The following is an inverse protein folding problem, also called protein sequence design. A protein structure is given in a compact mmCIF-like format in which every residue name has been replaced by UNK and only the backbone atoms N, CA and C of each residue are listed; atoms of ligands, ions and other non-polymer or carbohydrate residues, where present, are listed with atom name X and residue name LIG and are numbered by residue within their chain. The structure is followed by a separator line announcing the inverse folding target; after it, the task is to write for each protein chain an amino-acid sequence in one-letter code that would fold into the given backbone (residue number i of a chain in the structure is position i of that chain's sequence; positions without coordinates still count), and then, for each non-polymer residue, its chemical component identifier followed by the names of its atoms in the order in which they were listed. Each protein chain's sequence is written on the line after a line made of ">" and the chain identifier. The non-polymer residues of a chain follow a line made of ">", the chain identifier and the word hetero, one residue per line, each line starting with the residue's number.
data_IF_668900205715
#
_entry.id   IF_668900205715
#
_cell.length_a   1.000
_cell.length_b   1.000
_cell.length_c   1.000
_cell.angle_alpha   90.00
_cell.angle_beta   90.00
_cell.angle_gamma   90.00
#
_symmetry.space_group_name_H-M   'P 1'
#
loop_
_entity.id
_entity.type
_entity.pdbx_description
1 polymer ?
#
# COMPACT_ATOMS: atom_id res chain seq x y z
N UNK A 1 1.36 38.92 -4.61
CA UNK A 1 1.30 37.71 -3.52
C UNK A 1 3.03 37.39 -3.23
N UNK A 2 3.93 37.35 -4.05
CA UNK A 2 4.80 37.23 -3.87
C UNK A 2 5.45 37.57 -2.63
N UNK A 3 5.28 38.71 -2.16
CA UNK A 3 5.61 39.79 -1.11
C UNK A 3 5.13 38.66 0.40
N UNK A 4 3.82 38.62 0.43
CA UNK A 4 3.32 38.19 1.65
C UNK A 4 3.42 36.84 1.55
N UNK A 5 4.12 36.21 0.63
CA UNK A 5 4.43 34.28 1.03
C UNK A 5 6.34 34.52 1.29
N UNK A 6 6.87 35.58 0.84
CA UNK A 6 8.26 35.69 1.50
C UNK A 6 7.87 36.43 2.62
N UNK A 7 6.97 37.00 3.72
CA UNK A 7 6.56 37.18 4.65
C UNK A 7 6.05 36.02 5.47
N UNK A 8 5.31 35.27 4.75
CA UNK A 8 4.58 34.07 5.67
C UNK A 8 5.81 32.65 5.61
N UNK A 9 6.81 32.80 4.47
CA UNK A 9 7.96 31.13 4.49
C UNK A 9 8.79 31.29 6.22
N UNK A 10 8.87 32.86 6.81
CA UNK A 10 9.70 31.77 7.80
C UNK A 10 8.60 31.42 9.17
N UNK A 11 7.46 31.52 8.89
CA UNK A 11 6.14 31.48 10.15
C UNK A 11 5.54 30.07 9.63
N UNK A 12 5.62 29.49 8.66
CA UNK A 12 6.04 28.02 8.51
C UNK A 12 5.18 27.47 9.69
N UNK A 13 6.41 26.90 10.48
CA UNK A 13 5.99 26.37 11.23
C UNK A 13 5.33 26.66 12.56
N UNK A 14 4.89 27.48 12.75
CA UNK A 14 3.67 28.48 13.73
C UNK A 14 2.48 27.89 12.97
N UNK A 15 2.56 28.47 11.57
CA UNK A 15 1.37 28.40 11.32
C UNK A 15 0.42 26.95 11.31
N UNK A 16 1.92 25.75 10.87
CA UNK A 16 1.30 24.05 11.33
C UNK A 16 0.85 24.30 12.47
N UNK A 17 1.46 24.34 12.95
CA UNK A 17 1.52 24.24 15.31
C UNK A 17 0.00 24.76 15.22
N UNK A 18 -0.43 26.28 14.74
CA UNK A 18 -1.69 26.72 15.41
C UNK A 18 -2.89 25.74 14.07
N UNK A 19 -2.77 25.56 13.17
CA UNK A 19 -3.07 23.96 12.29
C UNK A 19 -3.76 23.30 13.39
N UNK A 20 -2.20 23.01 13.57
CA UNK A 20 -2.80 21.25 14.69
C UNK A 20 -3.32 21.68 15.86
N UNK A 21 -2.76 23.07 16.43
CA UNK A 21 -4.05 23.25 17.74
C UNK A 21 -5.03 23.33 17.92
N UNK A 22 -6.22 24.12 15.99
CA UNK A 22 -7.48 24.75 15.87
C UNK A 22 -8.01 23.21 15.51
N UNK A 23 -7.63 22.61 14.80
CA UNK A 23 -8.12 20.70 14.38
C UNK A 23 -7.58 20.02 15.02
N UNK A 24 -8.32 19.72 16.37
CA UNK A 24 -7.89 18.43 17.25
C UNK A 24 -8.37 17.42 16.53
N UNK A 25 -7.13 16.43 16.07
CA UNK A 25 -7.24 15.24 15.72
C UNK A 25 -8.39 14.63 16.52
N UNK A 26 -9.60 14.12 15.58
CA UNK A 26 -10.55 13.21 16.04
C UNK A 26 -10.36 12.02 16.30
N UNK A 27 -10.36 11.48 17.44
CA UNK A 27 -10.24 10.55 17.78
C UNK A 27 -10.46 9.04 16.82
N UNK A 28 -10.77 9.25 16.16
CA UNK A 28 -10.92 8.06 14.81
C UNK A 28 -10.08 8.72 13.65
N UNK A 29 -9.47 9.36 14.21
CA UNK A 29 -7.77 9.37 13.13
C UNK A 29 -6.74 8.98 13.97
N UNK A 30 -6.61 8.03 14.84
CA UNK A 30 -6.12 6.91 15.58
C UNK A 30 -5.69 6.18 13.88
N UNK A 31 -5.27 6.62 12.73
CA UNK A 31 -4.50 5.85 12.20
C UNK A 31 -3.50 4.82 12.88
N UNK A 32 -3.77 3.26 12.32
CA UNK A 32 -2.89 2.57 12.89
C UNK A 32 -1.61 2.90 12.38
N UNK A 33 -0.79 2.56 12.89
CA UNK A 33 0.68 2.77 12.25
C UNK A 33 1.01 2.05 12.10
N UNK A 34 1.14 1.87 10.57
CA UNK A 34 1.37 0.01 9.78
C UNK A 34 3.14 0.87 9.98
N UNK A 35 3.82 -0.53 10.70
CA UNK A 35 5.31 -0.46 10.83
C UNK A 35 6.42 -0.29 9.00
N UNK A 36 6.90 0.46 8.85
CA UNK A 36 7.67 0.76 7.26
C UNK A 36 8.71 -0.46 7.33
N UNK A 37 8.87 -1.90 6.78
CA UNK A 37 9.49 -2.54 6.21
C UNK A 37 10.80 -2.45 5.95
N UNK A 38 10.45 -1.12 5.11
CA UNK A 38 11.82 -0.66 4.14
C UNK A 38 12.99 -0.65 4.82
N UNK A 39 12.80 -0.30 6.06
CA UNK A 39 13.95 0.46 6.67
C UNK A 39 14.86 -1.03 7.26
N UNK A 40 14.02 -2.67 6.98
CA UNK A 40 15.04 -3.60 6.99
C UNK A 40 15.99 -3.84 5.84
N UNK A 41 15.61 -2.72 4.35
CA UNK A 41 16.60 -2.40 3.84
C UNK A 41 17.86 -1.69 3.63
N UNK A 42 18.60 -2.31 4.45
CA UNK A 42 20.18 -1.19 4.89
C UNK A 42 21.02 -1.76 3.69
N UNK A 43 21.37 -0.69 3.47
CA UNK A 43 22.76 -1.06 2.05
C UNK A 43 23.64 -1.32 2.74
N UNK A 44 24.35 -1.65 4.08
CA UNK A 44 24.82 -2.47 4.79
C UNK A 44 25.48 -3.59 4.41
N UNK A 45 23.83 -3.99 4.41
CA UNK A 45 23.30 -5.80 3.89
C UNK A 45 23.62 -6.19 2.80
N UNK A 46 24.66 -5.19 1.58
CA UNK A 46 24.42 -5.51 0.08
C UNK A 46 26.28 -6.76 0.06
N UNK A 47 26.80 -6.19 1.32
CA UNK A 47 28.16 -7.11 1.52
C UNK A 47 27.67 -8.41 2.60
N UNK A 48 26.93 -8.76 2.40
CA UNK A 48 26.38 -10.24 2.94
C UNK A 48 24.93 -10.78 1.98
N UNK A 49 25.27 -11.16 0.46
CA UNK A 49 24.00 -11.16 -0.40
C UNK A 49 23.05 -11.82 0.23
N UNK A 50 22.78 -13.03 0.88
CA UNK A 50 21.88 -14.26 0.82
C UNK A 50 21.36 -13.27 2.33
N UNK A 51 21.57 -13.10 3.38
CA UNK A 51 21.27 -12.22 4.26
C UNK A 51 20.25 -11.23 3.83
N UNK A 52 20.68 -10.38 2.95
CA UNK A 52 19.75 -9.20 1.84
C UNK A 52 18.59 -9.68 1.35
N UNK A 53 18.92 -10.54 -0.06
CA UNK A 53 18.03 -11.40 -0.17
C UNK A 53 16.63 -11.67 0.50
N UNK A 54 17.00 -12.44 1.99
CA UNK A 54 16.23 -12.39 3.00
C UNK A 54 15.57 -11.47 3.83
N UNK A 55 15.80 -10.40 3.86
CA UNK A 55 15.65 -8.65 4.07
C UNK A 55 14.66 -8.53 3.00
N UNK A 56 14.51 -8.48 1.74
CA UNK A 56 14.03 -8.56 0.53
C UNK A 56 12.89 -9.17 0.72
N UNK A 57 12.58 -10.52 0.55
CA UNK A 57 11.58 -11.46 0.78
C UNK A 57 10.79 -10.93 1.99
N UNK A 58 11.48 -10.66 3.11
CA UNK A 58 10.52 -10.24 4.37
C UNK A 58 9.74 -8.83 3.78
N UNK A 59 10.43 -7.52 3.22
CA UNK A 59 9.63 -6.69 2.74
C UNK A 59 8.75 -7.11 1.43
N UNK A 60 8.94 -8.03 1.14
CA UNK A 60 7.64 -8.66 -0.17
C UNK A 60 6.62 -8.91 0.25
N UNK A 61 6.66 -9.84 1.25
CA UNK A 61 5.73 -10.64 2.02
C UNK A 61 4.77 -9.24 2.60
N UNK A 62 5.49 -7.99 3.22
CA UNK A 62 5.22 -6.99 3.93
C UNK A 62 3.83 -6.65 2.98
N UNK A 63 5.04 -6.14 1.67
CA UNK A 63 3.98 -5.43 0.61
C UNK A 63 2.82 -6.20 -0.05
N UNK A 64 2.93 -7.67 0.35
CA UNK A 64 1.84 -8.30 -0.31
C UNK A 64 0.38 -8.20 0.57
N UNK A 65 0.94 -8.17 2.05
CA UNK A 65 -0.02 -7.93 3.09
C UNK A 65 -0.84 -6.88 2.98
N UNK A 66 -0.09 -5.62 2.59
CA UNK A 66 -0.82 -4.15 2.49
C UNK A 66 -1.64 -4.51 1.64
N UNK A 67 -1.15 -4.86 0.35
CA UNK A 67 -2.01 -5.24 -1.27
C UNK A 67 -3.19 -5.76 -0.68
N UNK A 68 -2.96 -7.01 -0.17
CA UNK A 68 -4.45 -7.82 0.43
C UNK A 68 -5.33 -6.91 1.16
N UNK A 69 -4.72 -6.16 2.17
CA UNK A 69 -5.51 -5.31 2.97
C UNK A 69 -6.21 -4.53 2.53
N UNK A 70 -6.08 -3.74 1.49
CA UNK A 70 -6.23 -2.80 0.37
C UNK A 70 -7.81 -3.08 -0.43
N UNK A 71 -7.07 -4.11 -1.56
CA UNK A 71 -7.89 -5.14 -2.00
C UNK A 71 -9.33 -5.22 -1.22
N UNK A 72 -9.28 -5.65 -0.14
CA UNK A 72 -10.28 -6.21 0.71
C UNK A 72 -10.91 -4.96 0.98
N UNK A 73 -10.25 -4.22 1.57
CA UNK A 73 -11.51 -2.69 1.72
C UNK A 73 -12.17 -2.32 0.79
N UNK A 74 -11.62 -2.03 -0.39
CA UNK A 74 -12.01 -1.69 -1.71
C UNK A 74 -13.17 -2.43 -2.15
N UNK A 75 -13.16 -3.91 -1.76
CA UNK A 75 -14.34 -4.65 -2.15
C UNK A 75 -15.31 -4.77 -0.94
N UNK A 76 -14.77 -4.42 0.21
CA UNK A 76 -15.94 -4.23 0.87
C UNK A 76 -16.96 -2.98 0.75
N UNK A 77 -16.21 -1.61 0.44
CA UNK A 77 -16.82 -0.29 0.44
C UNK A 77 -17.34 -0.16 -0.76
N UNK A 78 -16.97 -0.81 -1.92
CA UNK A 78 -18.04 -0.67 -3.42
C UNK A 78 -19.44 -1.40 -3.04
N UNK A 79 -19.53 -2.09 -1.87
CA UNK A 79 -20.90 -2.69 -2.00
C UNK A 79 -21.39 -2.21 -0.48
N UNK A 80 -20.78 -1.62 0.43
CA UNK A 80 -21.55 -0.91 1.29
C UNK A 80 -20.20 0.10 1.82
N UNK A 81 -20.46 1.54 1.49
CA UNK A 81 -19.58 2.73 1.89
C UNK A 81 -19.11 2.60 2.84
N UNK A 82 -18.02 2.31 3.25
CA UNK A 82 -17.24 3.16 4.40
C UNK A 82 -16.02 4.54 4.06
N UNK A 83 -16.10 5.29 4.69
CA UNK A 83 -15.16 6.34 4.29
C UNK A 83 -13.65 6.13 4.59
N UNK A 84 -13.79 5.52 6.16
CA UNK A 84 -12.58 5.65 6.84
C UNK A 84 -11.86 4.28 5.99
N UNK A 85 -12.43 3.14 5.60
CA UNK A 85 -12.02 2.25 4.64
C UNK A 85 -11.13 2.78 2.77
N UNK A 86 -12.22 3.35 2.69
CA UNK A 86 -12.02 3.98 1.52
C UNK A 86 -10.59 5.06 1.52
N UNK A 87 -10.27 5.77 2.64
CA UNK A 87 -9.45 6.60 2.90
C UNK A 87 -8.21 5.52 3.53
N UNK A 88 -8.32 4.07 3.99
CA UNK A 88 -7.22 3.26 4.46
C UNK A 88 -6.97 2.91 2.96
N UNK A 89 -7.49 2.76 1.85
CA UNK A 89 -7.02 2.37 0.76
C UNK A 89 -6.01 3.08 -0.22
N UNK A 90 -6.69 4.45 -0.46
CA UNK A 90 -5.62 5.62 -0.47
C UNK A 90 -4.32 5.92 -0.14
N UNK A 91 -4.38 5.36 1.57
CA UNK A 91 -3.14 5.13 2.15
C UNK A 91 -2.34 3.93 2.02
N UNK A 92 -3.15 2.80 1.52
CA UNK A 92 -2.24 1.66 1.41
C UNK A 92 -1.28 1.48 0.43
N UNK A 93 -2.21 2.68 -0.68
CA UNK A 93 -1.58 2.42 -2.35
C UNK A 93 -0.07 3.65 -2.07
N UNK A 94 -0.53 4.30 -1.57
CA UNK A 94 0.98 5.49 -1.32
C UNK A 94 2.01 4.72 -0.56
N UNK A 95 1.86 3.61 0.40
CA UNK A 95 2.82 2.61 1.23
C UNK A 95 3.23 1.78 0.36
N UNK A 96 2.35 1.22 -0.40
CA UNK A 96 2.99 0.17 -1.52
C UNK A 96 3.64 0.67 -2.87
N UNK A 97 3.30 1.91 -3.80
CA UNK A 97 4.46 2.56 -4.29
C UNK A 97 5.71 3.05 -3.44
N UNK A 98 5.79 3.60 -2.58
CA UNK A 98 7.06 3.42 -1.37
C UNK A 98 7.60 2.46 -1.49
N UNK A 99 6.84 0.89 -1.51
CA UNK A 99 7.43 -0.18 -1.00
C UNK A 99 8.46 -0.49 -2.26
N UNK A 100 7.45 -0.47 -3.61
CA UNK A 100 8.13 -0.55 -4.71
C UNK A 100 9.27 0.17 -5.13
N UNK A 101 9.22 1.59 -4.34
CA UNK A 101 10.40 2.26 -5.36
C UNK A 101 11.83 1.75 -4.36
N UNK A 102 11.44 1.84 -3.03
CA UNK A 102 12.38 1.51 -2.21
C UNK A 102 13.33 -0.37 -2.37
N UNK A 103 12.42 -1.33 -2.36
CA UNK A 103 12.41 -2.80 -2.95
C UNK A 103 13.05 -2.82 -4.38
N UNK A 104 12.27 -2.18 -5.35
CA UNK A 104 13.74 -2.24 -6.27
C UNK A 104 14.97 -1.34 -6.47
N UNK A 105 14.78 -0.48 -5.98
CA UNK A 105 16.30 0.47 -6.13
C UNK A 105 17.07 -0.49 -5.72
N UNK A 106 16.37 -1.41 -4.19
CA UNK A 106 17.65 -2.03 -3.41
C UNK A 106 17.81 -3.66 -4.40
N UNK A 107 16.80 -4.30 -4.83
CA UNK A 107 16.97 -5.29 -5.53
C UNK A 107 18.40 -5.39 -6.81
N UNK A 108 17.92 -3.41 -7.43
CA UNK A 108 18.82 -3.86 -8.45
C UNK A 108 20.26 -3.76 -7.87
N UNK A 109 20.52 -2.58 -6.94
CA UNK A 109 21.91 -3.16 -6.27
C UNK A 109 22.47 -4.25 -5.70
N UNK A 110 21.41 -5.30 -5.14
CA UNK A 110 21.92 -6.54 -4.82
C UNK A 110 22.19 -7.67 -6.09
N UNK A 111 21.16 -7.30 -7.31
CA UNK A 111 21.70 -8.43 -8.67
C UNK A 111 23.39 -7.94 -9.31
N UNK A 112 23.61 -6.68 -8.86
CA UNK A 112 25.26 -6.81 -8.82
C UNK A 112 26.22 -7.30 -7.83
N UNK A 113 25.60 -8.06 -7.12
CA UNK A 113 26.35 -8.56 -6.64
C UNK A 113 26.64 -10.19 -6.66
N UNK A 114 27.59 -11.08 -6.40
CA UNK A 114 27.29 -12.34 -6.51
C UNK A 114 26.80 -13.12 -5.93
N UNK A 115 26.06 -13.32 -6.41
CA UNK A 115 24.45 -14.16 -5.80
C UNK A 115 24.80 -15.85 -6.11
N UNK A 116 24.04 -16.92 -5.13
CA UNK A 116 24.23 -17.75 -5.82
C UNK A 116 22.96 -18.00 -6.73
N UNK A 117 22.62 -19.01 -7.24
CA UNK A 117 21.77 -19.50 -8.48
C UNK A 117 19.95 -19.34 -7.72
N UNK A 118 19.92 -20.19 -6.35
CA UNK A 118 18.75 -20.13 -5.47
C UNK A 118 18.26 -18.39 -5.27
N UNK A 119 19.29 -17.47 -5.14
CA UNK A 119 19.08 -16.15 -4.70
C UNK A 119 19.11 -15.07 -5.67
N UNK A 120 19.47 -15.55 -6.80
CA UNK A 120 19.04 -14.89 -7.99
C UNK A 120 17.69 -15.32 -8.50
N UNK A 121 17.33 -16.49 -8.89
CA UNK A 121 16.00 -17.14 -8.28
C UNK A 121 14.97 -16.13 -7.66
N UNK A 122 15.45 -15.90 -6.80
CA UNK A 122 14.32 -15.29 -5.26
C UNK A 122 14.26 -13.97 -6.01
N UNK A 123 15.29 -12.99 -5.91
CA UNK A 123 15.37 -11.65 -6.57
C UNK A 123 14.63 -11.62 -8.02
N UNK A 124 14.82 -12.45 -9.31
CA UNK A 124 13.41 -11.96 -10.36
C UNK A 124 12.34 -12.63 -9.85
N UNK A 125 11.99 -13.55 -8.83
CA UNK A 125 10.72 -13.81 -8.28
C UNK A 125 10.09 -12.01 -7.76
N UNK A 126 11.25 -11.78 -6.74
CA UNK A 126 10.44 -10.53 -6.25
C UNK A 126 10.89 -9.10 -7.32
N UNK A 127 11.20 -8.75 -7.98
CA UNK A 127 11.02 -8.39 -8.93
C UNK A 127 9.20 -8.39 -10.24
N UNK A 128 9.37 -9.75 -9.98
CA UNK A 128 7.88 -9.67 -10.61
C UNK A 128 6.84 -9.89 -9.69
N UNK A 129 6.80 -10.32 -8.73
CA UNK A 129 6.07 -9.99 -7.59
C UNK A 129 5.72 -8.77 -7.33
N UNK A 130 6.29 -7.63 -6.75
CA UNK A 130 6.12 -6.19 -6.57
C UNK A 130 5.53 -5.48 -7.38
N UNK A 131 5.41 -5.81 -8.68
CA UNK A 131 4.80 -5.13 -9.84
C UNK A 131 3.44 -5.84 -9.92
N UNK A 132 3.52 -7.28 -9.45
CA UNK A 132 1.97 -7.43 -9.14
C UNK A 132 1.17 -6.91 -7.95
N UNK A 133 1.90 -6.99 -7.44
CA UNK A 133 0.82 -6.03 -5.59
C UNK A 133 0.57 -4.75 -5.79
N UNK A 134 1.68 -4.23 -6.36
CA UNK A 134 1.26 -2.47 -6.90
C UNK A 134 0.17 -2.84 -7.68
N UNK A 135 0.01 -3.29 -8.90
CA UNK A 135 -1.05 -3.58 -9.83
C UNK A 135 -2.63 -3.95 -8.93
N UNK A 136 -2.61 -4.57 -7.91
CA UNK A 136 -3.32 -5.05 -6.88
C UNK A 136 -4.06 -4.29 -6.44
N UNK A 137 -2.81 -3.09 -5.98
CA UNK A 137 -3.48 -2.07 -5.54
C UNK A 137 -3.58 -0.63 -5.78
N UNK A 138 -3.12 -0.91 -7.08
CA UNK A 138 -3.89 0.70 -8.07
C UNK A 138 -5.44 0.05 -8.65
N UNK A 139 -6.04 -1.42 -8.72
CA UNK A 139 -7.11 -1.98 -8.91
C UNK A 139 -7.66 -1.48 -7.79
N UNK A 140 -7.32 -1.66 -6.69
CA UNK A 140 -8.55 -1.50 -4.98
C UNK A 140 -8.52 -0.01 -5.38
N UNK A 141 -7.51 0.92 -5.62
CA UNK A 141 -7.73 2.28 -5.13
C UNK A 141 -8.88 2.72 -6.55
N UNK A 142 -8.59 2.20 -7.38
CA UNK A 142 -9.95 2.44 -8.88
C UNK A 142 -11.28 2.01 -8.19
N UNK A 143 -11.62 1.06 -7.27
CA UNK A 143 -12.48 0.42 -6.74
C UNK A 143 -13.17 1.80 -5.76
N UNK A 144 -12.23 2.03 -4.66
CA UNK A 144 -12.30 2.95 -3.62
C UNK A 144 -12.34 4.24 -3.64
N UNK A 145 -12.17 4.87 -5.40
CA UNK A 145 -12.79 5.74 -6.73
C UNK A 145 -14.13 5.27 -7.02
N UNK A 146 -14.68 4.66 -7.57
CA UNK A 146 -16.04 4.40 -7.73
C UNK A 146 -16.73 4.30 -6.87
N UNK A 147 -16.66 3.59 -5.26
CA UNK A 147 -17.08 3.35 -4.29
C UNK A 147 -17.69 5.04 -3.83
N UNK A 148 -16.88 5.92 -4.07
CA UNK A 148 -16.73 7.14 -3.48
C UNK A 148 -17.67 8.23 -4.56
N UNK A 149 -17.81 7.66 -6.11
CA UNK A 149 -17.94 8.47 -7.21
C UNK A 149 -19.94 8.24 -6.86
N UNK A 150 -19.76 7.08 -6.30
CA UNK A 150 -21.53 5.75 -6.51
C UNK A 150 -22.33 6.84 -5.23
N UNK A 151 -21.82 6.77 -3.77
CA UNK A 151 -21.72 7.93 -2.60
C UNK A 151 -21.68 9.25 -2.85
N UNK A 152 -21.16 9.96 -3.64
CA UNK A 152 -20.94 11.19 -4.35
C UNK A 152 -22.72 11.59 -5.07
N UNK A 153 -23.02 10.47 -5.99
CA UNK A 153 -23.79 10.64 -7.28
C UNK A 153 -25.82 9.92 -6.21
N UNK A 154 -25.26 9.44 -4.80
CA UNK A 154 -26.52 8.56 -4.07
C UNK A 154 -26.99 7.82 -5.13
N UNK A 155 -26.14 6.87 -5.48
CA UNK A 155 -26.18 5.66 -7.02
C UNK A 155 -25.96 4.20 -5.92
N UNK A 156 -27.11 3.67 -6.00
CA UNK A 156 -27.08 2.28 -5.49
C UNK A 156 -26.57 1.17 -6.60
N UNK A 157 -26.23 -0.35 -6.57
CA UNK A 157 -26.23 -1.68 -6.91
C UNK A 157 -27.81 -1.89 -6.38
N UNK A 158 -28.57 -2.57 -7.52
CA UNK A 158 -29.86 -3.54 -6.98
C UNK A 158 -29.50 -4.63 -6.30
N UNK A 159 -30.28 -4.87 -5.54
CA UNK A 159 -29.93 -6.33 -4.52
C UNK A 159 -29.59 -7.21 -5.23
N UNK A 160 -30.01 -7.53 -6.91
CA UNK A 160 -29.46 -9.07 -7.09
C UNK A 160 -28.01 -8.50 -7.27
N UNK A 161 -27.50 -7.30 -7.85
CA UNK A 161 -26.28 -7.48 -8.28
C UNK A 161 -25.13 -7.04 -7.00
N UNK A 162 -25.74 -6.60 -5.84
CA UNK A 162 -25.40 -6.90 -4.79
C UNK A 162 -25.06 -8.30 -4.45
N UNK A 163 -25.97 -8.98 -4.51
CA UNK A 163 -25.76 -10.30 -4.12
C UNK A 163 -24.74 -11.17 -5.08
N UNK A 164 -24.73 -10.75 -6.30
CA UNK A 164 -23.58 -11.05 -7.28
C UNK A 164 -22.75 -10.81 -6.90
N UNK A 165 -21.91 -9.15 -6.51
CA UNK A 165 -20.49 -8.99 -6.19
C UNK A 165 -20.56 -9.36 -4.61
N UNK A 166 -20.89 -9.43 -3.81
CA UNK A 166 -20.49 -10.24 -2.50
C UNK A 166 -19.99 -11.74 -2.88
N UNK A 167 -20.70 -12.66 -3.42
CA UNK A 167 -20.30 -13.40 -4.22
C UNK A 167 -19.04 -13.44 -4.98
N UNK A 168 -18.59 -12.30 -6.00
CA UNK A 168 -17.52 -12.12 -6.53
C UNK A 168 -16.02 -12.46 -5.46
N UNK A 169 -16.46 -10.75 -4.57
CA UNK A 169 -15.71 -10.66 -3.73
C UNK A 169 -15.21 -11.31 -2.69
N UNK A 170 -15.71 -12.14 -2.53
CA UNK A 170 -15.70 -13.41 -1.55
C UNK A 170 -14.35 -14.44 -2.51
N UNK A 171 -14.71 -14.87 -3.36
CA UNK A 171 -14.01 -15.37 -4.49
C UNK A 171 -12.63 -14.80 -4.93
N UNK A 172 -12.73 -13.45 -4.86
CA UNK A 172 -11.27 -12.49 -5.08
C UNK A 172 -10.42 -12.60 -3.95
N UNK A 173 -10.85 -12.51 -2.46
CA UNK A 173 -10.52 -12.50 -1.36
C UNK A 173 -9.89 -13.85 -1.40
N UNK A 174 -10.93 -14.85 -1.18
CA UNK A 174 -10.10 -16.32 -1.07
C UNK A 174 -8.69 -16.61 -2.10
N UNK A 175 -9.07 -16.03 -3.49
CA UNK A 175 -7.42 -16.01 -4.46
C UNK A 175 -6.81 -15.31 -3.77
N UNK A 176 -6.86 -14.08 -3.15
CA UNK A 176 -5.97 -13.58 -2.89
C UNK A 176 -5.06 -14.07 -1.32
N UNK A 177 -5.77 -14.29 -0.57
CA UNK A 177 -5.94 -15.45 0.69
C UNK A 177 -4.50 -16.40 0.35
N UNK A 178 -4.90 -17.21 -0.72
CA UNK A 178 -3.82 -18.42 -0.86
C UNK A 178 -2.92 -17.93 -1.87
N UNK A 179 -2.73 -16.58 -2.87
CA UNK A 179 -1.80 -16.70 -3.50
C UNK A 179 -0.59 -16.19 -2.53
N UNK A 180 -0.94 -14.71 -1.52
CA UNK A 180 -0.02 -14.60 -0.55
C UNK A 180 0.13 -15.89 0.46
N UNK A 181 -0.56 -17.28 0.83
CA UNK A 181 0.66 -17.80 1.53
C UNK A 181 1.10 -18.46 0.87
N UNK A 182 1.23 -18.99 -0.56
CA UNK A 182 2.11 -19.02 -1.85
C UNK A 182 3.47 -18.93 -1.65
N UNK A 183 2.90 -17.22 -1.73
CA UNK A 183 4.17 -16.67 -1.76
C UNK A 183 5.05 -16.29 -0.30
N UNK A 184 4.40 -16.69 0.67
CA UNK A 184 5.51 -17.21 2.09
C UNK A 184 5.68 -18.08 2.11
N UNK A 185 5.70 -18.93 1.75
CA UNK A 185 6.09 -20.69 1.37
C UNK A 185 7.40 -20.88 0.67
#
# INVERSE_FOLDING_TARGET
>A
NIAATLVLLPFGKVLVKLATLTIPETEDEKVEEIPDATKLLDTRFLEKPAFAVAQCKNVGIEMAKLAQRSLEYAIDSITDYDQKKVKDVFRLEDMIDHYEDELGTYLMKLSGKPLSDEDNHTVSNLFHCMGDFERISDHALNLAETAMEMQAKEETFSEKAKGELVTYGEAVKEIMDLSVEAYKS
#
